data_IF_644911504341
#
_entry.id   IF_644911504341
#
_cell.length_a   1.000
_cell.length_b   1.000
_cell.length_c   1.000
_cell.angle_alpha   90.00
_cell.angle_beta   90.00
_cell.angle_gamma   90.00
#
_symmetry.space_group_name_H-M   'P 1'
#
loop_
_entity.id
_entity.type
_entity.pdbx_description
1 polymer ?
#
# COMPACT_ATOMS: atom_id res chain seq x y z
N UNK A 1 -17.57 6.04 -17.00
CA UNK A 1 -17.99 7.60 -16.07
C UNK A 1 -16.42 7.95 -15.70
N UNK A 2 -15.75 8.60 -15.21
CA UNK A 2 -14.72 8.58 -14.59
C UNK A 2 -14.85 7.94 -12.90
N UNK A 3 -13.56 6.75 -12.55
CA UNK A 3 -14.17 6.61 -11.47
C UNK A 3 -12.65 6.36 -10.78
N UNK A 4 -12.45 6.40 -9.18
CA UNK A 4 -10.81 6.24 -8.53
C UNK A 4 -10.39 4.88 -8.80
N UNK A 5 -11.39 3.77 -8.73
CA UNK A 5 -11.09 2.48 -9.52
C UNK A 5 -10.43 2.63 -11.10
N UNK A 6 -11.00 3.00 -11.92
CA UNK A 6 -10.23 3.37 -13.26
C UNK A 6 -9.05 3.79 -13.26
N UNK A 7 -8.81 4.64 -12.31
CA UNK A 7 -7.19 5.43 -12.12
C UNK A 7 -6.41 4.47 -10.93
N UNK A 8 -6.93 3.60 -10.29
CA UNK A 8 -5.91 2.84 -9.64
C UNK A 8 -5.57 1.41 -10.86
N UNK A 9 -6.55 1.09 -11.69
CA UNK A 9 -6.40 -0.12 -12.98
C UNK A 9 -5.28 0.58 -13.95
N UNK A 10 -5.32 2.04 -13.85
CA UNK A 10 -4.33 2.35 -14.67
C UNK A 10 -3.09 2.39 -14.13
N UNK A 11 -2.92 3.15 -12.68
CA UNK A 11 -1.54 2.72 -11.92
C UNK A 11 -1.12 1.46 -12.22
N UNK A 12 -1.65 0.49 -11.47
CA UNK A 12 -0.90 -0.61 -11.77
C UNK A 12 -0.79 -1.22 -13.01
N UNK A 13 -1.69 -1.40 -14.06
CA UNK A 13 -0.69 -1.40 -15.65
C UNK A 13 -0.02 -0.74 -15.86
N UNK A 14 0.48 0.31 -15.88
CA UNK A 14 1.69 1.48 -15.75
C UNK A 14 2.91 1.21 -15.29
N UNK A 15 2.58 0.56 -13.94
CA UNK A 15 3.79 0.26 -13.09
C UNK A 15 4.58 -1.10 -13.76
N UNK A 16 3.02 -1.94 -13.92
CA UNK A 16 3.19 -3.43 -14.39
C UNK A 16 4.42 -3.02 -15.94
N UNK A 17 3.78 -2.14 -16.82
CA UNK A 17 4.15 -1.91 -18.18
C UNK A 17 5.93 -1.39 -17.72
N UNK A 18 6.33 -0.49 -16.81
CA UNK A 18 7.31 -0.02 -16.24
C UNK A 18 8.73 -1.14 -15.51
N UNK A 19 8.05 -2.32 -15.90
CA UNK A 19 8.66 -3.17 -15.10
C UNK A 19 8.60 -3.19 -13.45
N UNK A 20 7.76 -2.73 -12.84
CA UNK A 20 7.39 -2.51 -11.48
C UNK A 20 6.20 -3.28 -10.98
N UNK A 21 6.50 -4.27 -10.04
CA UNK A 21 5.23 -4.76 -9.23
C UNK A 21 5.62 -4.39 -7.77
N UNK A 22 4.39 -3.44 -7.21
CA UNK A 22 4.58 -3.87 -6.15
C UNK A 22 4.19 -4.22 -5.04
N UNK A 23 5.50 -4.31 -4.10
CA UNK A 23 5.30 -4.95 -2.69
C UNK A 23 4.84 -4.78 -1.60
N UNK A 24 4.15 -3.43 -1.57
CA UNK A 24 3.46 -2.54 -0.53
C UNK A 24 2.35 -1.82 -1.28
N UNK A 25 1.44 -1.91 -0.72
CA UNK A 25 -0.15 -0.76 -0.96
C UNK A 25 -0.57 -0.08 0.06
N UNK A 26 -0.28 1.42 0.15
CA UNK A 26 -1.18 2.12 1.07
C UNK A 26 -2.61 2.66 0.28
N UNK A 27 -3.83 2.41 0.42
CA UNK A 27 -4.83 3.06 -0.03
C UNK A 27 -5.64 3.96 0.89
N UNK A 28 -5.91 5.06 1.12
CA UNK A 28 -6.74 5.92 1.82
C UNK A 28 -8.02 6.61 1.63
N UNK A 29 -9.14 6.72 1.70
CA UNK A 29 -9.90 7.15 0.88
C UNK A 29 -11.42 7.48 1.87
N UNK A 30 -12.09 8.51 1.77
CA UNK A 30 -13.16 8.65 3.02
C UNK A 30 -14.65 8.77 2.49
N UNK A 31 -14.46 8.78 1.28
CA UNK A 31 -16.12 8.71 0.56
C UNK A 31 -16.66 7.73 -0.25
N UNK A 32 -17.79 7.21 -0.70
CA UNK A 32 -17.81 6.29 -1.42
C UNK A 32 -17.67 6.33 -2.39
N UNK A 33 -16.76 7.47 -3.21
CA UNK A 33 -16.08 7.19 -4.41
C UNK A 33 -14.70 6.30 -4.28
N UNK A 34 -14.17 6.22 -3.51
CA UNK A 34 -12.71 5.51 -2.97
C UNK A 34 -13.51 3.92 -2.55
N UNK A 35 -14.44 3.54 -2.95
CA UNK A 35 -14.80 2.23 -2.54
C UNK A 35 -14.33 1.37 -4.08
N UNK A 36 -14.56 1.83 -5.36
CA UNK A 36 -13.86 1.21 -6.14
C UNK A 36 -12.77 1.17 -6.03
N UNK A 37 -11.86 1.94 -5.32
CA UNK A 37 -10.07 1.87 -5.34
C UNK A 37 -10.01 0.60 -4.61
N UNK A 38 -10.62 0.45 -3.26
CA UNK A 38 -10.32 0.03 -2.38
C UNK A 38 -10.30 -1.67 -2.92
N UNK A 39 -11.46 -2.06 -3.70
CA UNK A 39 -11.72 -3.09 -4.27
C UNK A 39 -10.93 -3.56 -5.58
N UNK A 40 -10.47 -2.46 -6.53
CA UNK A 40 -9.16 -2.77 -7.28
C UNK A 40 -8.29 -2.88 -6.60
N UNK A 41 -7.40 -2.60 -6.14
CA UNK A 41 -6.06 -2.90 -4.87
C UNK A 41 -6.74 -4.27 -4.33
N UNK A 42 -7.58 -4.38 -3.63
CA UNK A 42 -7.63 -6.07 -2.75
C UNK A 42 -7.98 -7.14 -3.62
N UNK A 43 -8.91 -7.17 -5.14
CA UNK A 43 -8.43 -8.06 -6.19
C UNK A 43 -7.33 -8.11 -6.93
N UNK A 44 -6.15 -7.49 -6.81
CA UNK A 44 -4.75 -7.29 -7.40
C UNK A 44 -4.35 -7.95 -6.49
N UNK A 45 -4.19 -8.47 -5.63
CA UNK A 45 -2.90 -9.27 -4.27
C UNK A 45 -3.50 -10.84 -5.07
N UNK A 46 -4.33 -11.11 -5.60
CA UNK A 46 -4.44 -12.58 -6.83
C UNK A 46 -4.22 -12.30 -8.08
N UNK A 47 -3.40 -11.26 -8.83
CA UNK A 47 -3.42 -10.65 -9.63
C UNK A 47 -1.86 -10.53 -10.37
N UNK A 48 -1.82 -10.61 -11.12
CA UNK A 48 -0.06 -10.98 -11.86
C UNK A 48 0.33 -9.47 -11.92
N UNK A 49 -0.66 -8.51 -11.33
CA UNK A 49 -0.03 -6.87 -11.37
C UNK A 49 0.49 -6.19 -9.80
N UNK A 50 0.79 -7.02 -8.76
CA UNK A 50 1.43 -7.03 -7.32
C UNK A 50 2.59 -7.80 -7.34
N UNK A 51 3.72 -7.62 -6.78
CA UNK A 51 4.60 -8.92 -6.18
C UNK A 51 3.69 -9.95 -5.56
N UNK A 52 4.19 -10.98 -5.89
CA UNK A 52 3.85 -12.67 -4.44
C UNK A 52 3.52 -12.27 -3.45
N UNK A 53 4.52 -11.38 -2.69
CA UNK A 53 4.93 -10.84 -1.28
C UNK A 53 3.88 -9.63 -1.02
N UNK A 54 2.94 -9.20 -1.85
CA UNK A 54 3.20 -7.66 -1.67
C UNK A 54 1.52 -7.94 -0.42
N UNK A 55 1.59 -6.43 0.49
CA UNK A 55 0.76 -6.60 0.81
C UNK A 55 -0.14 -5.38 1.04
N UNK A 56 -1.24 -5.23 0.94
CA UNK A 56 -2.23 -4.08 0.28
C UNK A 56 -3.03 -3.95 1.76
N UNK A 57 -2.86 -2.81 2.52
CA UNK A 57 -3.48 -1.90 3.07
C UNK A 57 -4.44 -1.16 2.77
N UNK A 58 -5.74 -1.51 2.47
CA UNK A 58 -6.78 -0.58 2.23
C UNK A 58 -7.49 0.16 3.62
N UNK A 59 -7.68 1.10 3.65
CA UNK A 59 -7.97 2.08 4.89
C UNK A 59 -9.06 3.11 4.62
N UNK A 60 -10.38 2.77 4.76
CA UNK A 60 -11.65 4.07 4.91
C UNK A 60 -11.10 4.91 6.04
N UNK A 61 -11.22 6.51 5.78
CA UNK A 61 -11.45 7.51 7.05
C UNK A 61 -12.58 7.19 7.86
N UNK A 62 -13.10 6.98 9.06
CA UNK A 62 -14.12 7.27 9.75
C UNK A 62 -14.46 5.91 10.09
N UNK A 63 -15.51 5.42 11.17
CA UNK A 63 -15.59 4.07 11.68
C UNK A 63 -16.92 4.01 10.71
N UNK A 64 -16.89 3.86 9.51
CA UNK A 64 -18.21 3.31 8.67
C UNK A 64 -18.31 2.64 8.19
N UNK A 65 -19.28 2.10 7.09
CA UNK A 65 -19.12 0.57 6.16
C UNK A 65 -18.91 0.69 4.94
N UNK A 66 -17.21 -0.17 4.69
CA UNK A 66 -16.87 0.26 3.74
C UNK A 66 -16.15 -1.21 3.13
N UNK A 67 -15.34 -1.35 2.13
CA UNK A 67 -14.88 -2.30 1.00
C UNK A 67 -13.73 -2.62 1.49
N UNK A 68 -12.80 -1.15 2.85
CA UNK A 68 -11.69 -1.18 2.92
C UNK A 68 -11.43 -2.20 4.66
N UNK A 69 -10.48 -2.34 4.56
CA UNK A 69 -10.41 -3.92 5.87
C UNK A 69 -10.59 -2.99 6.91
N UNK A 70 -9.68 -1.83 6.83
CA UNK A 70 -8.51 -1.28 8.23
C UNK A 70 -9.63 0.55 8.02
N UNK A 71 -9.57 1.06 8.93
CA UNK A 71 -10.09 2.10 9.52
C UNK A 71 -9.03 3.23 9.78
N UNK A 72 -9.53 4.21 9.73
CA UNK A 72 -8.68 5.19 10.90
C UNK A 72 -9.70 6.55 10.98
N UNK A 73 -9.37 6.61 12.03
CA UNK A 73 -10.68 7.89 12.86
C UNK A 73 -10.58 8.75 12.16
N UNK A 74 -9.87 9.59 11.83
CA UNK A 74 -9.66 11.06 10.98
C UNK A 74 -8.59 11.02 10.29
N UNK A 75 -8.36 12.64 10.03
CA UNK A 75 -7.17 13.15 9.51
C UNK A 75 -5.90 12.78 10.24
N UNK A 76 -5.82 13.03 11.88
CA UNK A 76 -4.57 13.11 12.47
C UNK A 76 -4.33 11.93 12.83
N UNK A 77 -4.86 10.39 12.71
CA UNK A 77 -4.71 8.98 12.13
C UNK A 77 -4.09 9.00 10.91
N UNK A 78 -4.16 9.72 9.98
CA UNK A 78 -3.41 9.57 8.84
C UNK A 78 -2.00 10.11 8.83
N UNK A 79 -1.80 10.96 9.74
CA UNK A 79 -0.87 11.80 9.88
C UNK A 79 0.31 11.15 10.57
N UNK A 80 -0.37 10.41 11.99
CA UNK A 80 0.24 9.81 12.46
C UNK A 80 0.89 8.58 12.03
N UNK A 81 0.08 8.01 11.31
CA UNK A 81 0.72 6.85 10.46
C UNK A 81 1.56 7.21 9.74
N UNK A 82 1.34 7.82 9.00
CA UNK A 82 2.20 8.69 7.85
C UNK A 82 3.94 9.20 8.82
N UNK A 83 3.64 9.69 9.82
CA UNK A 83 4.81 9.95 10.35
C UNK A 83 5.39 8.53 11.12
N UNK A 84 4.64 7.35 11.46
CA UNK A 84 5.49 6.15 12.31
C UNK A 84 5.96 5.81 10.69
N UNK A 85 5.65 5.36 9.40
CA UNK A 85 5.86 5.06 8.17
C UNK A 85 7.42 5.47 8.02
N UNK A 86 7.47 7.03 7.96
CA UNK A 86 9.02 7.70 7.78
C UNK A 86 9.44 7.23 8.85
N UNK A 87 9.31 7.74 9.90
CA UNK A 87 10.35 7.15 11.10
C UNK A 87 10.78 5.57 10.93
N UNK A 88 10.22 4.47 10.78
CA UNK A 88 10.20 3.54 10.74
C UNK A 88 11.36 3.14 9.22
N UNK A 89 10.90 3.91 8.33
CA UNK A 89 11.86 3.55 6.90
C UNK A 89 12.99 4.17 7.72
N UNK A 90 13.30 5.14 8.07
CA UNK A 90 14.77 5.87 8.30
C UNK A 90 15.14 5.07 9.72
N UNK A 91 14.87 4.54 10.12
CA UNK A 91 15.33 3.16 11.42
C UNK A 91 16.20 1.95 10.48
N UNK A 92 15.32 1.47 9.58
CA UNK A 92 15.69 0.36 8.95
C UNK A 92 16.92 0.50 7.90
N UNK A 93 16.58 2.01 7.53
CA UNK A 93 17.99 2.63 6.29
C UNK A 93 18.84 2.40 7.01
N UNK A 94 19.26 3.02 8.67
CA UNK A 94 20.72 3.12 9.31
C UNK A 94 21.10 1.87 9.92
N UNK A 95 19.83 0.53 10.02
CA UNK A 95 20.33 -0.57 10.84
C UNK A 95 21.75 -1.79 9.54
N UNK A 96 23.08 -1.35 10.26
CA UNK A 96 24.32 -1.70 9.03
C UNK A 96 23.79 -3.56 8.85
N UNK A 97 23.82 -3.64 7.65
CA UNK A 97 23.66 -5.16 7.02
C UNK A 97 24.66 -5.75 8.34
N UNK A 98 24.22 -6.95 8.90
CA UNK A 98 24.90 -8.30 9.18
C UNK A 98 26.47 -8.35 8.20
N UNK A 99 27.75 -8.28 8.60
CA UNK A 99 28.72 -8.85 7.76
C UNK A 99 28.89 -10.01 8.04
N UNK A 100 28.37 -11.03 7.23
CA UNK A 100 29.22 -12.49 7.57
C UNK A 100 30.35 -12.48 6.80
N UNK A 101 31.51 -12.40 7.42
CA UNK A 101 32.69 -12.84 7.22
C UNK A 101 32.61 -14.23 6.88
N UNK A 102 32.65 -14.71 5.33
CA UNK A 102 33.68 -15.97 4.83
C UNK A 102 34.94 -15.84 5.14
N UNK A 103 35.51 -15.88 5.74
CA UNK A 103 37.27 -15.94 6.35
C UNK A 103 37.63 -17.20 7.29
N UNK A 104 37.06 -18.13 6.91
CA UNK A 104 38.04 -19.32 7.46
C UNK A 104 37.60 -20.91 6.98
N UNK A 105 38.37 -20.64 5.94
CA UNK A 105 38.37 -22.25 5.02
C UNK A 105 40.03 -22.58 4.50
#
# INVERSE_FOLDING_TARGET
>A
GVTKGVVAERLLSLMKQKGMLPDFVLCIGDDRSDEDMFEVFTSAVSGPSLSPVAEVFACTVGQKPSKAKYYLEDTSEIIRMLQGLATASDTAARSPSPQFSFENL
#
